data_IF_498846000755
#
_entry.id   IF_498846000755
#
_cell.length_a   1.000
_cell.length_b   1.000
_cell.length_c   1.000
_cell.angle_alpha   90.00
_cell.angle_beta   90.00
_cell.angle_gamma   90.00
#
_symmetry.space_group_name_H-M   'P 1'
#
loop_
_entity.id
_entity.type
_entity.pdbx_description
1 polymer ?
#
# COMPACT_ATOMS: atom_id res chain seq x y z
N UNK A 1 -9.06 -19.30 -23.57
CA UNK A 1 -9.83 -19.02 -22.15
C UNK A 1 -10.28 -17.38 -22.75
N UNK A 2 -11.28 -17.28 -23.32
CA UNK A 2 -11.54 -15.46 -24.37
C UNK A 2 -12.99 -16.17 -24.58
N UNK A 3 -13.97 -17.34 -24.12
CA UNK A 3 -14.99 -17.19 -24.04
C UNK A 3 -15.90 -17.85 -23.35
N UNK A 4 -16.07 -16.90 -22.42
CA UNK A 4 -17.42 -16.48 -22.02
C UNK A 4 -17.59 -14.97 -22.15
N UNK A 5 -19.11 -14.58 -22.61
CA UNK A 5 -19.45 -13.59 -22.84
C UNK A 5 -19.92 -12.32 -22.08
N UNK A 6 -18.84 -12.66 -21.28
CA UNK A 6 -18.72 -11.68 -19.61
C UNK A 6 -18.16 -10.15 -20.66
N UNK A 7 -19.28 -9.34 -20.08
CA UNK A 7 -19.29 -7.40 -20.29
C UNK A 7 -18.02 -6.77 -19.93
N UNK A 8 -16.89 -6.96 -20.42
CA UNK A 8 -15.10 -6.20 -19.74
C UNK A 8 -15.62 -5.14 -18.54
N UNK A 9 -16.97 -4.39 -18.68
CA UNK A 9 -16.93 -3.20 -17.94
C UNK A 9 -17.22 -4.29 -16.54
N UNK A 10 -18.56 -5.41 -16.73
CA UNK A 10 -18.84 -6.41 -15.43
C UNK A 10 -17.62 -6.81 -14.81
N UNK A 11 -16.38 -6.93 -15.52
CA UNK A 11 -15.52 -8.06 -14.76
C UNK A 11 -13.98 -7.21 -13.85
N UNK A 12 -14.32 -5.68 -14.99
CA UNK A 12 -13.48 -4.80 -14.07
C UNK A 12 -13.97 -4.30 -12.77
N UNK A 13 -15.58 -4.28 -12.91
CA UNK A 13 -15.92 -3.79 -11.18
C UNK A 13 -15.90 -4.96 -10.23
N UNK A 14 -16.09 -6.47 -10.98
CA UNK A 14 -16.31 -7.52 -9.34
C UNK A 14 -14.90 -7.38 -9.14
N UNK A 15 -13.58 -7.50 -10.45
CA UNK A 15 -11.93 -7.49 -9.73
C UNK A 15 -12.18 -5.80 -8.60
N UNK A 16 -12.11 -4.63 -9.35
CA UNK A 16 -12.29 -4.00 -8.26
C UNK A 16 -13.17 -4.24 -6.89
N UNK A 17 -13.99 -4.86 -6.39
CA UNK A 17 -14.69 -5.18 -5.54
C UNK A 17 -14.28 -6.15 -4.55
N UNK A 18 -13.30 -7.25 -5.46
CA UNK A 18 -12.35 -8.08 -4.94
C UNK A 18 -11.22 -7.98 -4.72
N UNK A 19 -10.46 -6.84 -5.04
CA UNK A 19 -9.29 -6.24 -4.77
C UNK A 19 -9.34 -5.95 -3.53
N UNK A 20 -10.28 -4.90 -3.54
CA UNK A 20 -10.82 -4.13 -2.61
C UNK A 20 -11.25 -4.58 -0.98
N UNK A 21 -11.49 -6.16 -1.57
CA UNK A 21 -12.07 -6.88 0.22
C UNK A 21 -10.81 -7.23 0.69
N UNK A 22 -9.62 -8.15 -0.63
CA UNK A 22 -8.39 -8.22 -0.10
C UNK A 22 -7.39 -7.58 0.69
N UNK A 23 -7.56 -6.02 -0.22
CA UNK A 23 -6.96 -4.96 0.51
C UNK A 23 -7.25 -4.46 2.28
N UNK A 24 -8.36 -4.80 2.13
CA UNK A 24 -9.28 -4.72 3.81
C UNK A 24 -8.40 -5.79 4.81
N UNK A 25 -8.43 -6.98 3.87
CA UNK A 25 -8.42 -8.34 4.74
C UNK A 25 -6.85 -8.36 5.39
N UNK A 26 -5.73 -7.72 4.56
CA UNK A 26 -4.43 -7.62 4.71
C UNK A 26 -4.07 -6.36 5.97
N UNK A 27 -4.95 -5.38 5.75
CA UNK A 27 -4.40 -4.10 6.82
C UNK A 27 -4.93 -4.96 7.71
N UNK A 28 -5.98 -5.66 8.33
CA UNK A 28 -6.77 -6.13 9.48
C UNK A 28 -5.92 -7.23 9.68
N UNK A 29 -5.16 -8.31 8.75
CA UNK A 29 -4.30 -9.12 9.25
C UNK A 29 -3.21 -8.41 9.50
N UNK A 30 -2.35 -7.43 9.16
CA UNK A 30 -1.57 -7.07 9.41
C UNK A 30 -1.38 -6.35 10.79
N UNK A 31 -2.55 -5.64 11.15
CA UNK A 31 -2.53 -5.05 12.49
C UNK A 31 -3.04 -6.25 13.22
N UNK A 32 -3.74 -6.73 13.91
CA UNK A 32 -3.51 -8.10 14.19
C UNK A 32 -2.49 -8.96 14.68
N UNK A 33 -1.57 -9.18 13.76
CA UNK A 33 -0.23 -9.96 13.70
C UNK A 33 0.65 -9.09 14.50
N UNK A 34 0.50 -7.39 14.61
CA UNK A 34 1.64 -6.73 15.16
C UNK A 34 0.81 -6.43 15.84
N UNK A 35 -0.42 -5.84 16.86
CA UNK A 35 -1.14 -6.11 18.07
C UNK A 35 -0.32 -7.57 18.68
N UNK A 36 -0.09 -8.86 18.60
CA UNK A 36 -0.40 -9.74 18.93
C UNK A 36 0.97 -10.06 19.50
N UNK A 37 2.10 -9.80 18.05
CA UNK A 37 3.49 -9.93 18.47
C UNK A 37 3.79 -9.29 19.58
N UNK A 38 3.27 -7.50 19.86
CA UNK A 38 4.06 -6.51 20.27
C UNK A 38 3.46 -6.98 21.70
N UNK A 39 2.12 -7.97 22.08
CA UNK A 39 1.88 -8.24 23.16
C UNK A 39 2.38 -9.22 23.71
N UNK A 40 2.84 -10.29 23.04
CA UNK A 40 3.83 -11.20 23.36
C UNK A 40 5.48 -10.66 23.65
N UNK A 41 5.37 -9.66 23.20
CA UNK A 41 6.81 -9.08 23.38
C UNK A 41 6.87 -8.71 24.73
N UNK A 42 5.92 -8.08 25.01
CA UNK A 42 5.66 -6.99 26.78
C UNK A 42 5.68 -8.55 27.55
N UNK A 43 5.25 -9.40 27.23
CA UNK A 43 5.13 -10.53 28.10
C UNK A 43 6.26 -11.52 28.03
N UNK A 44 7.04 -10.71 27.14
CA UNK A 44 8.60 -11.93 27.13
C UNK A 44 8.28 -13.02 26.73
N UNK A 45 7.16 -13.84 26.07
CA UNK A 45 7.43 -14.99 25.93
C UNK A 45 7.74 -15.07 24.16
N UNK A 46 7.79 -14.14 23.43
CA UNK A 46 8.05 -14.37 22.34
C UNK A 46 9.31 -14.35 21.58
N UNK A 47 10.20 -15.05 21.61
CA UNK A 47 11.46 -15.29 20.79
C UNK A 47 11.79 -14.14 20.08
N UNK A 48 13.16 -14.46 19.32
CA UNK A 48 13.26 -13.61 18.38
C UNK A 48 13.18 -13.79 17.16
N UNK A 49 13.16 -15.09 16.57
CA UNK A 49 12.89 -15.55 14.95
C UNK A 49 11.45 -15.28 15.28
N UNK A 50 10.25 -15.59 16.32
CA UNK A 50 9.12 -15.69 16.00
C UNK A 50 8.60 -13.87 15.84
N UNK A 51 9.20 -13.18 16.16
CA UNK A 51 9.20 -11.86 16.71
C UNK A 51 9.82 -11.06 15.25
N UNK A 52 10.69 -11.46 14.57
CA UNK A 52 11.07 -11.20 13.49
C UNK A 52 9.92 -11.45 12.09
N UNK A 53 9.83 -12.90 12.20
CA UNK A 53 8.81 -13.43 11.20
C UNK A 53 7.36 -12.68 11.27
N UNK A 54 6.78 -11.85 12.48
CA UNK A 54 5.79 -11.39 12.75
C UNK A 54 5.62 -10.17 12.09
N UNK A 55 7.42 -9.51 12.30
CA UNK A 55 7.30 -8.17 11.61
C UNK A 55 7.38 -8.30 9.79
N UNK A 56 8.19 -9.26 9.63
CA UNK A 56 7.72 -9.49 8.10
C UNK A 56 6.44 -9.68 7.74
N UNK A 57 5.69 -10.43 8.08
CA UNK A 57 4.66 -10.86 7.70
C UNK A 57 3.62 -9.39 7.78
N UNK A 58 3.37 -8.82 8.66
CA UNK A 58 3.15 -6.86 8.98
C UNK A 58 3.47 -6.35 8.05
N UNK A 59 4.97 -5.86 7.85
CA UNK A 59 5.28 -5.41 6.82
C UNK A 59 4.79 -6.04 5.30
N UNK A 60 4.66 -6.97 5.20
CA UNK A 60 4.20 -7.84 3.80
C UNK A 60 2.59 -7.53 3.63
N UNK A 61 2.03 -7.66 4.65
CA UNK A 61 0.87 -7.28 4.96
C UNK A 61 0.27 -5.93 4.69
N UNK A 62 1.19 -4.83 4.75
CA UNK A 62 1.24 -3.96 4.50
C UNK A 62 1.23 -3.54 3.10
N UNK A 63 2.45 -3.73 2.91
CA UNK A 63 2.68 -3.37 1.12
C UNK A 63 2.28 -3.94 0.42
N UNK A 64 1.37 -5.16 0.57
CA UNK A 64 0.15 -5.63 -0.06
C UNK A 64 -0.88 -4.57 -0.23
N UNK A 65 -1.41 -4.28 0.93
CA UNK A 65 -2.24 -2.94 0.88
C UNK A 65 -2.04 -1.89 0.35
N UNK A 66 -1.13 -1.24 0.30
CA UNK A 66 -0.89 0.07 -0.44
C UNK A 66 -0.25 -0.70 -2.07
N UNK A 67 -0.13 -1.51 -2.26
CA UNK A 67 -0.45 -1.95 -3.66
C UNK A 67 -1.70 -2.22 -3.79
N UNK A 68 -2.28 -2.69 -3.40
CA UNK A 68 -3.83 -2.74 -4.00
C UNK A 68 -4.88 -1.53 -3.50
N UNK A 69 -4.45 -0.86 -2.71
CA UNK A 69 -4.52 0.59 -2.62
C UNK A 69 -4.40 1.70 -4.23
N UNK A 70 -3.03 1.46 -4.60
CA UNK A 70 -2.82 2.18 -5.74
C UNK A 70 -3.68 1.67 -7.35
N UNK A 71 -3.68 -0.02 -7.52
CA UNK A 71 -4.58 -0.56 -8.49
C UNK A 71 -6.24 -0.28 -8.06
N UNK A 72 -6.55 -0.07 -7.14
CA UNK A 72 -8.43 0.31 -6.46
C UNK A 72 -8.73 1.71 -7.17
N UNK A 73 -7.60 2.98 -6.94
CA UNK A 73 -7.23 4.40 -7.41
C UNK A 73 -7.38 4.27 -9.12
N UNK A 74 -6.52 3.53 -9.74
CA UNK A 74 -6.63 3.75 -11.09
C UNK A 74 -7.98 3.12 -11.76
N UNK A 75 -8.09 2.10 -11.04
CA UNK A 75 -9.39 1.30 -11.89
C UNK A 75 -10.66 2.26 -11.43
N UNK A 76 -11.00 2.68 -10.22
CA UNK A 76 -12.02 3.75 -9.95
C UNK A 76 -12.08 4.68 -10.84
N UNK A 77 -10.54 5.56 -11.00
CA UNK A 77 -10.35 6.59 -11.69
C UNK A 77 -10.94 6.72 -13.38
N UNK A 78 -10.43 5.65 -13.39
CA UNK A 78 -11.16 5.10 -15.22
C UNK A 78 -12.43 4.62 -14.84
N UNK A 79 -13.33 3.71 -14.07
CA UNK A 79 -14.68 3.60 -14.03
C UNK A 79 -15.60 4.89 -14.15
N UNK A 80 -15.28 5.91 -13.38
CA UNK A 80 -15.91 7.29 -12.92
C UNK A 80 -15.83 8.29 -14.29
N UNK A 81 -14.51 7.82 -15.43
CA UNK A 81 -14.54 8.48 -16.92
C UNK A 81 -15.45 8.05 -17.42
N UNK A 82 -15.44 6.54 -17.64
CA UNK A 82 -16.34 5.74 -18.57
C UNK A 82 -17.65 5.80 -18.15
N UNK A 83 -18.24 6.16 -17.06
CA UNK A 83 -19.53 5.47 -16.57
C UNK A 83 -19.68 6.42 -15.61
N UNK A 84 -20.09 7.58 -15.55
CA UNK A 84 -20.61 8.70 -14.87
C UNK A 84 -22.03 8.55 -13.91
N UNK A 85 -22.76 7.95 -14.64
CA UNK A 85 -24.03 7.97 -14.39
C UNK A 85 -23.93 6.77 -12.69
N UNK A 86 -23.38 5.87 -12.73
CA UNK A 86 -23.43 4.72 -12.09
C UNK A 86 -22.62 4.96 -10.45
N UNK A 87 -22.24 6.10 -10.35
CA UNK A 87 -21.65 6.94 -9.13
C UNK A 87 -22.32 7.60 -8.42
N UNK A 88 -23.69 7.86 -8.49
CA UNK A 88 -24.77 8.75 -7.57
C UNK A 88 -25.82 7.70 -6.97
N UNK A 89 -25.04 7.26 -5.95
CA UNK A 89 -25.98 6.43 -4.95
C UNK A 89 -25.72 7.52 -3.91
N UNK A 90 -26.58 8.18 -3.44
CA UNK A 90 -27.00 9.02 -1.70
C UNK A 90 -26.98 8.67 -1.13
N UNK A 91 -27.75 7.15 -1.03
CA UNK A 91 -27.38 6.63 0.70
C UNK A 91 -26.60 5.94 0.41
N UNK A 92 -25.31 5.41 0.26
CA UNK A 92 -24.30 4.75 -0.26
C UNK A 92 -22.81 5.74 0.94
N UNK A 93 -23.45 7.19 1.08
CA UNK A 93 -22.25 7.84 0.98
C UNK A 93 -21.86 7.59 2.19
N UNK A 94 -22.88 7.43 3.52
CA UNK A 94 -22.43 7.07 4.52
C UNK A 94 -21.49 6.04 5.11
N UNK A 95 -22.49 4.97 4.53
CA UNK A 95 -21.29 3.71 4.84
C UNK A 95 -19.86 4.02 3.97
N UNK A 96 -20.10 4.46 2.84
CA UNK A 96 -18.61 4.50 2.27
C UNK A 96 -17.76 5.44 2.65
N UNK A 97 -18.32 6.55 3.66
CA UNK A 97 -17.47 7.43 4.52
C UNK A 97 -16.97 7.09 6.03
N UNK A 98 -17.62 5.68 6.23
CA UNK A 98 -17.20 5.50 7.83
C UNK A 98 -16.32 3.95 6.79
N UNK A 99 -16.61 3.51 6.10
CA UNK A 99 -15.52 2.35 5.90
C UNK A 99 -13.90 2.97 4.92
N UNK A 100 -14.06 3.94 4.39
CA UNK A 100 -12.98 4.89 4.24
C UNK A 100 -12.07 5.49 5.56
N UNK A 101 -12.95 5.67 6.49
CA UNK A 101 -12.63 6.68 7.82
C UNK A 101 -11.96 5.77 8.77
N UNK A 102 -12.56 4.14 8.48
CA UNK A 102 -11.97 3.32 9.51
C UNK A 102 -11.10 2.71 8.99
N UNK A 103 -10.73 2.66 7.49
CA UNK A 103 -9.59 2.17 6.73
C UNK A 103 -8.55 2.99 6.73
N UNK A 104 -8.71 4.33 6.99
CA UNK A 104 -7.90 5.57 7.01
C UNK A 104 -6.87 4.75 8.84
N UNK A 105 -8.18 5.02 10.10
CA UNK A 105 -7.81 5.01 11.08
C UNK A 105 -6.82 3.27 11.54
N UNK A 106 -7.03 2.33 10.65
CA UNK A 106 -6.44 1.31 10.89
C UNK A 106 -4.88 1.42 10.19
N UNK A 107 -4.95 2.12 8.82
CA UNK A 107 -3.55 2.40 7.99
C UNK A 107 -2.84 3.14 9.09
N UNK A 108 -3.81 4.11 10.08
CA UNK A 108 -2.83 4.74 10.84
C UNK A 108 -2.32 3.97 12.30
N UNK A 109 -2.73 2.90 12.78
CA UNK A 109 -2.75 2.06 13.79
C UNK A 109 -1.30 1.31 13.34
N UNK A 110 -1.86 0.64 11.92
CA UNK A 110 -0.55 -0.12 11.60
C UNK A 110 0.54 0.65 10.97
N UNK A 111 0.37 1.50 10.50
CA UNK A 111 1.74 2.72 10.49
C UNK A 111 2.90 2.37 11.92
N UNK A 112 2.13 3.15 13.21
CA UNK A 112 2.70 3.26 14.50
C UNK A 112 3.26 2.15 15.16
N UNK A 113 2.30 0.82 14.73
CA UNK A 113 2.94 -0.19 15.18
C UNK A 113 3.64 -1.22 15.01
N UNK A 114 3.84 -0.90 12.93
CA UNK A 114 5.32 -1.46 12.53
C UNK A 114 6.15 -0.40 12.54
N UNK A 115 6.13 0.95 12.78
CA UNK A 115 7.55 1.48 13.15
C UNK A 115 8.22 1.44 14.22
N UNK A 116 7.09 0.88 15.61
CA UNK A 116 7.76 0.80 16.54
C UNK A 116 8.33 -1.03 16.78
N UNK A 117 7.84 -2.01 15.83
CA UNK A 117 8.02 -3.08 15.34
C UNK A 117 9.61 -2.81 14.92
N UNK A 118 9.45 -2.55 13.43
CA UNK A 118 11.19 -2.09 12.68
C UNK A 118 11.95 -1.06 14.08
N UNK A 119 11.46 -0.20 14.67
CA UNK A 119 12.36 0.29 16.07
C UNK A 119 12.91 -1.03 17.27
N UNK A 120 12.06 -2.04 17.09
CA UNK A 120 12.33 -2.85 18.65
C UNK A 120 13.07 -3.79 17.60
N UNK A 121 13.23 -4.15 16.05
CA UNK A 121 14.43 -5.05 15.28
C UNK A 121 15.59 -4.61 14.93
N UNK A 122 16.50 -3.32 15.47
CA UNK A 122 17.57 -2.62 15.43
C UNK A 122 18.27 -3.01 16.30
N UNK A 123 18.38 -3.95 17.20
CA UNK A 123 19.50 -4.20 18.08
C UNK A 123 20.56 -5.21 17.41
N UNK A 124 21.59 -4.79 17.83
CA UNK A 124 23.03 -5.08 17.31
C UNK A 124 23.32 -6.59 17.11
N UNK A 125 22.76 -7.55 18.20
CA UNK A 125 23.13 -8.88 18.73
C UNK A 125 21.95 -9.86 17.33
N UNK A 126 20.66 -9.35 17.21
CA UNK A 126 19.49 -10.09 16.69
C UNK A 126 19.90 -10.73 15.78
N UNK A 127 20.91 -10.85 14.99
CA UNK A 127 21.60 -12.07 13.71
C UNK A 127 22.50 -12.39 14.55
N UNK A 128 23.48 -12.78 15.71
CA UNK A 128 24.27 -13.76 15.95
C UNK A 128 23.64 -14.96 16.30
N UNK A 129 24.51 -15.65 16.37
CA UNK A 129 24.53 -17.01 16.13
C UNK A 129 23.84 -17.35 17.39
N UNK A 130 22.58 -18.12 17.52
CA UNK A 130 21.41 -18.50 19.01
C UNK A 130 21.17 -17.35 19.42
N UNK A 131 20.45 -16.31 19.06
CA UNK A 131 19.70 -15.30 19.10
C UNK A 131 18.16 -15.56 18.96
N UNK A 132 18.51 -16.13 17.90
CA UNK A 132 16.67 -16.72 17.13
C UNK A 132 16.52 -17.72 18.12
N UNK A 133 16.90 -18.45 19.01
CA UNK A 133 16.20 -19.27 19.93
C UNK A 133 16.03 -18.16 21.47
N UNK A 134 16.48 -17.37 21.45
CA UNK A 134 16.30 -16.54 22.74
C UNK A 134 15.08 -15.78 22.81
N UNK A 135 14.39 -15.46 24.16
CA UNK A 135 13.31 -14.45 24.02
C UNK A 135 13.88 -13.48 23.67
N UNK A 136 13.03 -12.22 22.84
CA UNK A 136 13.61 -11.10 22.15
C UNK A 136 13.97 -10.06 23.72
N UNK A 137 13.44 -10.42 24.68
CA UNK A 137 13.75 -9.36 25.64
C UNK A 137 15.75 -9.78 26.12
N UNK A 138 16.07 -10.62 25.30
CA UNK A 138 17.92 -11.01 25.66
C UNK A 138 18.32 -9.95 24.58
N UNK A 139 17.63 -9.66 23.47
CA UNK A 139 18.23 -8.69 22.36
C UNK A 139 17.88 -7.53 22.67
N UNK A 140 16.76 -6.87 23.29
CA UNK A 140 16.84 -5.77 23.78
C UNK A 140 17.25 -5.08 24.44
N UNK A 141 18.07 -5.70 25.49
CA UNK A 141 18.89 -5.13 26.67
C UNK A 141 20.25 -4.48 25.92
N UNK A 142 21.24 -4.83 24.56
CA UNK A 142 22.10 -4.79 24.31
C UNK A 142 21.96 -3.33 23.06
N UNK A 143 23.29 -2.86 22.97
CA UNK A 143 22.86 -1.79 22.23
C UNK A 143 22.39 -1.81 20.84
N UNK A 144 21.81 -0.28 19.98
CA UNK A 144 21.50 -0.34 18.38
C UNK A 144 22.84 -0.30 18.24
N UNK A 145 23.42 -1.24 17.02
CA UNK A 145 24.09 -1.04 15.95
C UNK A 145 24.64 -1.79 14.80
N UNK A 146 25.31 -2.36 14.83
CA UNK A 146 25.85 -3.03 13.05
C UNK A 146 24.52 -3.32 12.27
N UNK A 147 24.55 -4.09 11.03
CA UNK A 147 23.81 -4.72 10.10
C UNK A 147 22.07 -4.49 10.41
N UNK A 148 21.58 -5.14 11.60
CA UNK A 148 20.28 -4.54 12.27
C UNK A 148 19.91 -3.15 12.69
N UNK A 149 21.07 -2.42 12.65
CA UNK A 149 20.54 -1.09 12.93
C UNK A 149 19.93 -0.36 11.32
N UNK A 150 21.20 -0.67 10.59
CA UNK A 150 20.76 0.06 8.88
C UNK A 150 19.52 -0.71 8.45
N UNK A 151 18.96 -1.41 8.43
CA UNK A 151 17.99 -2.20 8.19
C UNK A 151 16.58 -1.61 8.67
N UNK A 152 16.69 -1.68 9.89
CA UNK A 152 15.76 -0.63 10.84
C UNK A 152 15.64 1.17 10.09
N UNK A 153 16.77 1.70 10.19
CA UNK A 153 16.79 2.81 9.44
C UNK A 153 16.14 3.03 8.15
N UNK A 154 16.31 1.90 7.01
CA UNK A 154 16.19 1.66 5.55
C UNK A 154 14.51 1.51 5.88
N UNK A 155 14.23 -0.01 6.82
CA UNK A 155 12.67 -0.16 6.32
C UNK A 155 11.88 1.11 7.25
N UNK A 156 12.19 1.91 8.42
CA UNK A 156 11.47 3.40 8.63
C UNK A 156 11.33 4.21 7.95
N UNK A 157 12.38 4.70 7.38
CA UNK A 157 12.17 5.61 6.51
C UNK A 157 11.47 5.32 4.57
N UNK A 158 12.03 4.15 4.29
CA UNK A 158 10.97 3.78 3.31
C UNK A 158 9.65 3.54 3.33
N UNK A 159 9.21 2.65 4.39
CA UNK A 159 7.56 2.46 5.03
C UNK A 159 7.18 3.70 5.14
N UNK A 160 7.58 4.86 5.92
CA UNK A 160 7.26 6.24 5.91
C UNK A 160 7.19 6.96 5.05
N UNK A 161 8.30 6.73 3.60
CA UNK A 161 7.75 7.63 2.92
C UNK A 161 6.75 6.77 2.17
N UNK A 162 6.49 5.17 1.44
CA UNK A 162 5.39 4.63 1.25
C UNK A 162 4.35 4.96 1.68
N UNK A 163 3.90 5.83 2.62
CA UNK A 163 2.81 5.55 3.41
C UNK A 163 2.41 6.88 3.45
N UNK A 164 3.09 8.36 3.27
CA UNK A 164 2.88 9.48 3.16
C UNK A 164 2.61 9.59 2.00
N UNK A 165 2.83 8.91 0.49
CA UNK A 165 2.60 9.02 -0.44
C UNK A 165 1.63 8.57 -0.62
N UNK A 166 1.11 7.13 -0.17
CA UNK A 166 -0.34 6.40 -0.51
C UNK A 166 -1.90 7.49 0.23
N UNK A 167 -1.50 7.75 1.72
CA UNK A 167 -2.14 8.58 1.94
C UNK A 167 -2.48 10.10 1.46
N UNK A 168 -1.73 10.55 1.15
CA UNK A 168 -1.60 12.08 0.38
C UNK A 168 -2.32 11.89 -1.34
N UNK A 169 -1.91 10.79 -1.81
CA UNK A 169 -2.69 10.19 -2.75
C UNK A 169 -4.03 9.71 -2.95
N UNK A 170 -4.24 9.51 -2.14
CA UNK A 170 -5.99 9.04 -1.35
C UNK A 170 -6.39 10.02 -1.17
N UNK A 171 -5.98 10.99 -0.61
CA UNK A 171 -6.52 12.39 -0.11
C UNK A 171 -7.28 12.86 -1.56
N UNK A 172 -8.05 13.30 -1.49
CA UNK A 172 -8.83 13.94 -2.57
C UNK A 172 -9.01 15.60 -2.29
N UNK A 173 -9.38 16.09 -1.14
CA UNK A 173 -8.88 17.50 -1.00
C UNK A 173 -7.69 18.17 -1.06
N UNK A 174 -6.74 17.13 -0.28
CA UNK A 174 -5.31 17.58 -0.68
C UNK A 174 -4.47 17.41 -1.81
N UNK A 175 -4.79 16.50 -2.70
CA UNK A 175 -4.67 16.86 -4.45
C UNK A 175 -5.34 17.64 -4.88
N UNK A 176 -6.31 18.30 -4.75
CA UNK A 176 -6.85 19.46 -5.19
C UNK A 176 -6.20 20.29 -4.88
N UNK A 177 -6.31 20.69 -3.58
CA UNK A 177 -5.65 22.15 -3.16
C UNK A 177 -3.92 22.07 -3.40
N UNK A 178 -3.59 20.91 -3.45
CA UNK A 178 -1.93 20.59 -3.83
C UNK A 178 -2.22 21.59 -5.57
N UNK A 179 -2.90 20.81 -6.96
CA UNK A 179 -2.94 21.17 -8.09
C UNK A 179 -3.43 22.49 -8.14
N UNK A 180 -4.21 22.86 -7.51
CA UNK A 180 -4.94 24.76 -7.62
C UNK A 180 -3.70 25.14 -6.88
N UNK A 181 -3.61 25.41 -5.96
CA UNK A 181 -2.72 25.94 -4.92
C UNK A 181 -0.82 26.20 -4.88
N UNK A 182 -0.61 24.60 -4.78
CA UNK A 182 0.89 25.05 -4.61
C UNK A 182 1.64 24.30 -5.74
N UNK A 183 0.83 23.34 -7.07
CA UNK A 183 1.63 23.72 -7.87
C UNK A 183 1.69 24.48 -8.92
N UNK A 184 0.81 25.26 -9.27
CA UNK A 184 0.47 26.21 -9.87
C UNK A 184 1.66 27.84 -9.20
N UNK A 185 2.26 27.84 -7.89
CA UNK A 185 2.64 28.81 -7.41
C UNK A 185 4.49 28.01 -7.73
N UNK A 186 5.19 26.69 -7.33
CA UNK A 186 6.16 26.28 -7.29
C UNK A 186 6.59 25.53 -8.94
N UNK A 187 5.66 25.19 -9.82
CA UNK A 187 6.07 24.92 -11.09
C UNK A 187 5.85 25.79 -12.11
N UNK A 188 4.64 25.62 -12.33
CA UNK A 188 3.81 26.79 -13.39
C UNK A 188 4.12 28.24 -13.23
N UNK A 189 5.39 28.22 -14.14
CA UNK A 189 5.40 29.81 -14.03
C UNK A 189 4.39 30.61 -14.70
N UNK A 190 3.49 30.94 -14.67
CA UNK A 190 2.69 32.28 -15.62
C UNK A 190 3.78 33.02 -15.86
N UNK A 191 3.56 32.92 -17.44
CA UNK A 191 4.95 33.81 -17.76
C UNK A 191 5.14 35.32 -17.56
N UNK A 192 6.25 35.35 -16.67
CA UNK A 192 6.17 36.90 -16.73
C UNK A 192 7.13 37.71 -17.92
N UNK A 193 6.69 38.76 -17.93
CA UNK A 193 7.44 38.96 -19.49
C UNK A 193 8.32 40.25 -18.66
N UNK A 194 9.45 39.80 -19.63
CA UNK A 194 10.61 40.30 -19.19
C UNK A 194 11.16 41.42 -20.15
N UNK A 195 11.32 42.55 -19.22
CA UNK A 195 11.67 43.85 -19.92
C UNK A 195 13.26 43.58 -20.47
N UNK A 196 13.63 43.69 -22.03
CA UNK A 196 14.72 43.50 -22.37
C UNK A 196 15.37 44.68 -22.85
N UNK A 197 15.74 46.13 -21.69
CA UNK A 197 16.63 47.31 -22.39
C UNK A 197 17.96 46.70 -20.93
N UNK A 198 18.16 46.29 -20.54
CA UNK A 198 19.40 46.15 -19.75
C UNK A 198 20.50 45.04 -19.91
N UNK A 199 21.46 45.32 -21.03
CA UNK A 199 22.11 43.93 -21.20
C UNK A 199 22.95 43.56 -20.02
N UNK A 200 23.64 44.35 -18.99
CA UNK A 200 24.90 43.60 -17.88
C UNK A 200 24.20 42.82 -16.73
N UNK A 201 22.64 43.21 -16.85
CA UNK A 201 21.61 42.70 -15.66
C UNK A 201 21.24 41.39 -15.91
N UNK A 202 21.48 41.19 -17.74
CA UNK A 202 20.73 40.06 -18.28
C UNK A 202 21.93 39.12 -18.36
N UNK A 203 23.39 39.52 -18.08
CA UNK A 203 24.63 38.13 -18.29
C UNK A 203 24.74 38.06 -17.38
N UNK A 204 24.47 38.49 -16.25
CA UNK A 204 24.83 38.01 -14.43
C UNK A 204 23.93 37.06 -14.44
N UNK A 205 22.16 37.44 -14.26
CA UNK A 205 20.93 37.15 -13.84
C UNK A 205 20.81 35.39 -14.87
N UNK A 206 21.85 35.54 -16.02
CA UNK A 206 21.89 34.46 -16.84
C UNK A 206 22.75 32.70 -16.84
N UNK A 207 23.83 33.79 -16.74
CA UNK A 207 24.25 32.84 -15.83
C UNK A 207 23.96 32.17 -13.97
N UNK A 208 23.84 33.17 -13.22
CA UNK A 208 22.84 32.22 -12.08
C UNK A 208 21.47 31.92 -12.69
N UNK A 209 20.46 32.23 -13.39
CA UNK A 209 19.60 31.50 -13.52
C UNK A 209 19.87 30.05 -14.44
N UNK A 210 21.08 29.93 -15.00
CA UNK A 210 21.36 29.14 -16.01
C UNK A 210 21.60 27.61 -14.77
N UNK A 211 22.12 27.79 -14.12
CA UNK A 211 22.70 27.10 -12.76
C UNK A 211 21.50 26.80 -12.00
N UNK A 212 20.66 27.70 -11.23
CA UNK A 212 19.29 27.99 -11.14
C UNK A 212 17.85 26.98 -11.44
N UNK A 213 18.24 27.51 -13.03
CA UNK A 213 16.70 26.63 -13.64
C UNK A 213 17.33 25.60 -14.10
N UNK A 214 18.96 24.94 -14.22
CA UNK A 214 19.18 23.30 -14.13
C UNK A 214 19.08 22.55 -12.98
N UNK A 215 19.28 23.45 -11.89
CA UNK A 215 19.02 22.50 -10.59
C UNK A 215 17.54 22.73 -10.11
N UNK A 216 16.89 24.09 -10.72
CA UNK A 216 15.05 23.73 -10.53
C UNK A 216 14.77 22.79 -11.19
N UNK A 217 15.17 22.21 -12.90
CA UNK A 217 14.84 21.15 -13.80
C UNK A 217 15.10 19.97 -12.90
N UNK A 218 16.56 20.10 -12.52
CA UNK A 218 16.42 18.50 -12.17
C UNK A 218 15.62 18.35 -10.80
N UNK A 219 15.63 19.14 -9.73
CA UNK A 219 14.51 18.84 -8.66
C UNK A 219 13.11 19.09 -9.37
N UNK A 220 12.41 19.42 -9.99
CA UNK A 220 11.25 19.28 -11.08
C UNK A 220 11.30 17.55 -11.76
N UNK A 221 12.38 17.43 -12.48
CA UNK A 221 12.52 15.98 -13.14
C UNK A 221 12.24 14.66 -11.69
N UNK A 222 13.14 14.88 -10.74
CA UNK A 222 13.09 14.17 -9.54
C UNK A 222 12.05 13.73 -8.77
N UNK A 223 11.37 15.05 -8.68
CA UNK A 223 9.92 15.02 -8.37
C UNK A 223 8.78 14.68 -9.16
N UNK A 224 9.12 14.81 -10.55
CA UNK A 224 8.07 14.18 -11.28
C UNK A 224 8.33 12.83 -11.61
N UNK A 225 9.70 12.52 -11.11
CA UNK A 225 10.12 10.84 -11.19
C UNK A 225 9.15 10.13 -10.21
N UNK A 226 9.84 10.72 -9.01
CA UNK A 226 9.08 10.38 -7.69
C UNK A 226 7.36 10.84 -7.51
N UNK A 227 7.33 11.32 -8.14
CA UNK A 227 5.80 11.74 -8.59
C UNK A 227 5.01 10.36 -9.05
N UNK A 228 5.71 9.84 -9.78
CA UNK A 228 5.07 8.84 -10.95
C UNK A 228 4.76 7.70 -10.41
N UNK A 229 3.09 7.25 -11.25
CA UNK A 229 2.67 6.25 -10.45
C UNK A 229 3.54 5.00 -10.92
N UNK A 230 4.08 5.10 -12.11
CA UNK A 230 4.87 4.29 -12.68
C UNK A 230 6.00 3.84 -11.45
N UNK A 231 6.87 4.92 -11.17
CA UNK A 231 7.66 4.47 -10.14
C UNK A 231 7.59 3.89 -8.69
N UNK A 232 5.92 4.92 -8.07
CA UNK A 232 5.50 3.91 -7.83
C UNK A 232 4.83 2.72 -7.13
N UNK A 233 4.77 1.78 -8.19
CA UNK A 233 4.76 0.83 -8.58
C UNK A 233 5.90 -0.09 -8.71
N UNK A 234 6.69 0.23 -9.40
CA UNK A 234 7.67 -0.90 -9.66
C UNK A 234 8.92 -0.64 -8.24
N UNK A 235 8.58 0.71 -7.75
CA UNK A 235 9.24 0.81 -6.51
C UNK A 235 8.82 -0.30 -5.37
N UNK A 236 7.21 -0.11 -4.98
CA UNK A 236 6.58 -1.44 -4.65
C UNK A 236 6.68 -2.60 -4.96
N UNK A 237 6.77 -2.93 -5.75
CA UNK A 237 7.04 -4.12 -6.59
C UNK A 237 8.06 -4.79 -5.95
N UNK A 238 9.26 -3.80 -6.49
CA UNK A 238 10.78 -4.36 -5.70
C UNK A 238 10.82 -4.74 -4.81
N UNK A 239 9.92 -3.63 -3.78
CA UNK A 239 10.48 -3.44 -2.27
C UNK A 239 9.38 -4.45 -1.54
N UNK A 240 8.35 -4.72 -2.08
CA UNK A 240 7.47 -6.23 -2.31
C UNK A 240 8.77 -7.85 -2.32
N UNK A 241 9.58 -7.66 -3.33
CA UNK A 241 10.15 -8.55 -3.66
C UNK A 241 11.74 -8.66 -2.75
N UNK A 242 12.04 -7.57 -2.58
CA UNK A 242 12.92 -7.52 -0.67
C UNK A 242 12.33 -8.46 0.17
N UNK A 243 10.72 -7.88 0.30
CA UNK A 243 10.49 -8.95 1.56
C UNK A 243 9.97 -9.97 1.66
N UNK A 244 9.85 -10.34 0.58
CA UNK A 244 9.72 -11.60 0.24
C UNK A 244 10.95 -12.58 0.59
N UNK A 245 12.11 -11.86 -0.15
CA UNK A 245 13.55 -12.49 0.29
C UNK A 245 14.30 -11.76 1.17
N UNK A 246 13.65 -10.88 2.29
CA UNK A 246 13.77 -10.99 3.82
C UNK A 246 13.16 -11.99 4.88
N UNK A 247 11.74 -12.74 4.24
CA UNK A 247 11.03 -13.39 4.95
C UNK A 247 11.71 -14.53 4.97
N UNK A 248 12.13 -15.20 3.63
CA UNK A 248 12.49 -16.32 3.31
C UNK A 248 14.24 -16.83 3.90
N UNK A 249 15.33 -15.27 4.35
CA UNK A 249 16.12 -15.53 4.74
C UNK A 249 15.92 -15.59 6.25
N UNK A 250 15.29 -14.76 6.71
CA UNK A 250 15.04 -15.06 8.35
C UNK A 250 14.17 -16.34 8.77
N UNK A 251 13.04 -16.85 7.84
CA UNK A 251 12.97 -18.48 7.72
C UNK A 251 13.91 -19.41 8.02
N UNK A 252 14.71 -19.09 7.14
CA UNK A 252 15.90 -20.21 6.68
C UNK A 252 16.60 -20.11 7.62
N UNK A 253 16.97 -19.08 8.45
CA UNK A 253 18.25 -18.71 9.48
C UNK A 253 17.35 -19.29 10.60
N UNK A 254 16.38 -18.85 11.04
CA UNK A 254 15.62 -19.50 11.89
C UNK A 254 15.86 -20.95 11.84
N UNK A 255 14.94 -21.76 11.09
CA UNK A 255 14.94 -22.97 10.90
C UNK A 255 16.27 -23.57 10.86
N UNK A 256 17.93 -23.37 10.78
CA UNK A 256 18.54 -24.04 10.77
C UNK A 256 19.51 -23.84 12.27
N UNK A 257 18.78 -22.78 13.10
CA UNK A 257 19.18 -23.21 14.52
C UNK A 257 18.40 -23.40 15.85
N UNK A 258 16.82 -23.78 14.82
CA UNK A 258 15.84 -24.80 16.04
C UNK A 258 15.90 -26.06 15.86
N UNK A 259 16.12 -26.51 16.84
CA UNK A 259 16.13 -27.95 16.96
C UNK A 259 15.17 -28.81 16.28
N UNK A 260 15.34 -30.35 15.96
CA UNK A 260 14.32 -30.62 14.90
C UNK A 260 12.89 -30.96 15.36
N UNK A 261 12.76 -31.30 16.75
CA UNK A 261 11.34 -31.76 17.17
C UNK A 261 10.14 -30.30 16.81
N UNK A 262 11.24 -29.28 17.20
CA UNK A 262 10.50 -28.12 17.28
C UNK A 262 10.12 -27.35 15.58
N UNK A 263 11.25 -28.13 15.08
CA UNK A 263 10.54 -27.28 13.15
C UNK A 263 9.66 -28.45 12.62
N UNK A 264 9.64 -30.03 13.19
CA UNK A 264 8.75 -30.72 12.31
C UNK A 264 7.27 -29.88 13.53
N UNK A 265 7.16 -29.43 14.12
CA UNK A 265 5.79 -29.22 14.68
C UNK A 265 5.56 -27.42 14.04
N UNK A 266 6.69 -26.89 13.76
CA UNK A 266 6.17 -25.14 13.13
C UNK A 266 6.11 -25.32 11.47
N UNK A 267 6.27 -26.69 10.83
CA UNK A 267 5.99 -27.19 9.86
C UNK A 267 4.71 -27.87 9.72
N UNK A 268 4.26 -28.23 10.62
CA UNK A 268 2.77 -29.01 10.86
C UNK A 268 1.64 -27.70 11.02
N UNK A 269 0.54 -28.11 9.97
CA UNK A 269 -0.88 -27.48 10.00
C UNK A 269 -1.11 -27.32 11.84
N UNK A 270 -1.28 -26.14 12.35
CA UNK A 270 -1.79 -25.91 13.06
C UNK A 270 -2.93 -25.58 13.07
N UNK A 271 -4.34 -25.82 14.21
CA UNK A 271 -5.18 -25.02 13.99
C UNK A 271 -5.47 -23.87 14.00
N UNK A 272 -4.17 -22.95 14.76
CA UNK A 272 -4.24 -21.35 14.41
C UNK A 272 -3.62 -20.67 12.50
N UNK A 273 -3.34 -21.83 12.42
CA UNK A 273 -3.28 -21.54 10.94
C UNK A 273 -4.20 -22.00 10.34
N UNK A 274 -5.31 -22.50 10.15
CA UNK A 274 -6.78 -23.43 9.23
C UNK A 274 -7.17 -22.02 9.11
N UNK A 275 -7.50 -21.29 10.28
CA UNK A 275 -8.32 -20.84 10.58
C UNK A 275 -8.47 -19.56 9.57
N UNK A 276 -6.95 -18.75 9.46
CA UNK A 276 -6.99 -17.82 9.04
C UNK A 276 -6.54 -18.31 7.32
N UNK A 277 -6.86 -19.32 6.70
CA UNK A 277 -6.86 -20.60 5.41
C UNK A 277 -8.25 -20.18 4.85
N UNK A 278 -8.91 -20.54 6.04
CA UNK A 278 -10.67 -20.30 5.79
C UNK A 278 -11.44 -18.70 5.76
N UNK A 279 -10.91 -18.25 6.46
CA UNK A 279 -11.31 -16.53 6.02
C UNK A 279 -10.47 -16.08 5.30
N UNK A 280 -10.10 -16.52 4.15
CA UNK A 280 -9.65 -16.39 2.76
C UNK A 280 -10.31 -16.51 1.84
N UNK A 281 -11.56 -17.61 2.33
CA UNK A 281 -12.82 -18.06 1.76
C UNK A 281 -13.75 -16.56 1.23
N UNK A 282 -13.34 -15.25 2.74
CA UNK A 282 -14.81 -14.33 2.90
C UNK A 282 -15.02 -13.69 1.81
N UNK A 283 -13.69 -12.77 1.08
CA UNK A 283 -13.51 -12.62 -0.15
C UNK A 283 -14.06 -13.08 -1.55
N UNK A 284 -13.71 -13.83 -1.32
CA UNK A 284 -14.38 -14.88 -2.54
C UNK A 284 -15.90 -14.98 -2.20
N UNK A 285 -16.80 -15.27 -1.46
CA UNK A 285 -18.10 -15.15 -1.08
C UNK A 285 -18.72 -13.45 -1.60
N UNK A 286 -17.93 -12.43 -1.38
CA UNK A 286 -18.20 -11.43 -1.38
C UNK A 286 -17.81 -11.02 -2.91
N UNK A 287 -16.94 -11.98 -3.36
CA UNK A 287 -16.87 -11.69 -5.08
C UNK A 287 -18.56 -12.23 -5.89
N UNK A 288 -18.62 -13.62 -5.22
CA UNK A 288 -20.02 -13.89 -5.97
C UNK A 288 -21.48 -13.00 -5.44
N UNK A 289 -21.11 -12.87 -4.60
CA UNK A 289 -22.57 -11.98 -4.12
C UNK A 289 -22.39 -10.11 -5.42
N UNK A 290 -20.81 -9.62 -5.29
CA UNK A 290 -20.10 -8.17 -6.35
C UNK A 290 -21.02 -9.29 -7.52
N UNK A 291 -20.65 -9.73 -8.24
CA UNK A 291 -21.04 -10.47 -9.36
C UNK A 291 -22.16 -10.76 -9.84
N UNK A 292 -23.30 -11.54 -8.61
CA UNK A 292 -24.93 -11.24 -8.84
C UNK A 292 -25.59 -10.09 -8.92
N UNK A 293 -24.73 -8.69 -8.46
CA UNK A 293 -25.23 -7.80 -7.97
C UNK A 293 -25.22 -6.84 -9.14
N UNK A 294 -23.56 -6.60 -9.33
CA UNK A 294 -23.70 -5.98 -10.99
C UNK A 294 -24.25 -7.10 -12.12
N UNK A 295 -24.00 -8.16 -12.43
CA UNK A 295 -24.56 -8.68 -13.63
C UNK A 295 -26.29 -8.02 -13.76
N UNK A 296 -27.14 -8.62 -12.01
CA UNK A 296 -28.33 -8.14 -12.55
C UNK A 296 -28.76 -6.81 -13.06
N UNK A 297 -28.05 -6.02 -12.27
CA UNK A 297 -27.55 -4.60 -12.84
C UNK A 297 -27.29 -3.81 -14.01
N UNK A 298 -26.79 -4.76 -14.67
CA UNK A 298 -26.48 -4.99 -16.08
C UNK A 298 -27.74 -5.62 -16.85
N UNK A 299 -28.25 -6.58 -16.40
CA UNK A 299 -29.68 -6.60 -17.48
C UNK A 299 -30.53 -5.62 -17.03
N UNK A 300 -30.59 -4.96 -16.20
CA UNK A 300 -31.40 -4.47 -15.50
C UNK A 300 -31.68 -2.73 -16.34
N UNK A 301 -30.17 -2.50 -16.46
CA UNK A 301 -29.78 -1.01 -17.73
C UNK A 301 -29.95 -2.14 -19.61
N UNK A 302 -29.81 -2.75 -19.47
CA UNK A 302 -30.32 -3.79 -20.58
C UNK A 302 -31.25 -3.20 -21.27
N UNK A 303 -32.32 -3.96 -20.61
CA UNK A 303 -33.85 -4.08 -21.04
C UNK A 303 -34.31 -2.95 -20.50
N UNK A 304 -33.78 -1.48 -19.91
CA UNK A 304 -34.19 0.06 -19.87
C UNK A 304 -34.07 0.56 -21.15
N UNK A 305 -32.69 0.36 -21.82
CA UNK A 305 -32.09 0.68 -23.44
C UNK A 305 -33.43 0.15 -24.25
N UNK A 306 -33.50 -0.83 -24.43
CA UNK A 306 -34.14 -1.42 -25.84
C UNK A 306 -35.78 -1.18 -25.54
N UNK A 307 -36.05 -1.03 -24.07
CA UNK A 307 -37.69 -0.03 -23.62
C UNK A 307 -37.63 1.26 -24.32
N UNK A 308 -36.56 2.01 -24.41
CA UNK A 308 -36.04 3.50 -25.03
C UNK A 308 -35.96 3.99 -26.22
N UNK A 309 -36.03 2.54 -27.33
CA UNK A 309 -35.78 2.71 -28.59
C UNK A 309 -37.22 2.52 -29.36
N UNK A 310 -37.25 3.86 -29.73
CA UNK A 310 -38.71 3.84 -30.25
C UNK A 310 -38.91 3.15 -31.08
N UNK A 311 -40.15 2.49 -31.26
CA UNK A 311 -40.68 1.72 -32.33
C UNK A 311 -40.42 2.10 -33.88
N UNK A 312 -39.55 2.46 -34.50
CA UNK A 312 -40.25 2.84 -35.82
C UNK A 312 -40.71 1.57 -36.85
N UNK A 313 -41.83 1.67 -36.14
CA UNK A 313 -43.16 1.21 -36.74
C UNK A 313 -42.96 1.27 -38.49
N UNK A 314 -43.50 0.17 -39.32
CA UNK A 314 -43.45 0.33 -40.76
C UNK A 314 -44.57 1.19 -41.50
#
# INVERSE_FOLDING_TARGET
MFRVGMNPDLQSLVAYDLVNAFSDLQLVTGLAVLVGGIKELADGKISTYHFMIVTDLAWFCTLTHLLSLVVTRSVRDSVKRTHPQRYRHENVELAARLARALRICFMAATFVLLNYAFWVTGYEDIYVQGQYRCPMKCAIDKPKGGSPWRLMVINMTLMSYCYAVQMFLSWRTGRLFWMDHIRGHLVDKKGQPINLLKPEVVFKRWIENKMWKGLKMSLLTVWYFLASEVETMLGLTVYFGFGVYSLVDDRVRGHSEMEDDIRHEENGLAFSQLVPIFLLIIPFMGFFESYARHSKAFRESDAKELDSCPSEGP
#
